data_IF_020580715027
#
_entry.id   IF_020580715027
#
_cell.length_a   1.000
_cell.length_b   1.000
_cell.length_c   1.000
_cell.angle_alpha   90.00
_cell.angle_beta   90.00
_cell.angle_gamma   90.00
#
_symmetry.space_group_name_H-M   'P 1'
#
loop_
_entity.id
_entity.type
_entity.pdbx_description
1 polymer ?
#
# COMPACT_ATOMS: atom_id res chain seq x y z
N UNK A 1 -26.90 13.01 -21.14
CA UNK A 1 -25.69 13.69 -21.82
C UNK A 1 -24.91 14.03 -20.47
N UNK A 2 -24.23 12.90 -20.55
CA UNK A 2 -23.29 12.30 -19.66
C UNK A 2 -22.11 13.74 -19.71
N UNK A 3 -21.98 14.96 -18.85
CA UNK A 3 -20.99 15.42 -18.48
C UNK A 3 -19.95 14.66 -17.90
N UNK A 4 -19.25 14.00 -18.49
CA UNK A 4 -17.55 12.81 -18.39
C UNK A 4 -16.59 14.55 -18.40
N UNK A 5 -16.02 14.50 -16.85
CA UNK A 5 -15.52 15.50 -16.51
C UNK A 5 -13.99 15.54 -17.25
N UNK A 6 -13.62 16.81 -17.77
CA UNK A 6 -12.60 16.83 -18.83
C UNK A 6 -11.33 16.01 -17.99
N UNK A 7 -10.30 15.09 -18.79
CA UNK A 7 -9.29 14.84 -18.12
C UNK A 7 -8.21 15.84 -17.86
N UNK A 8 -7.55 15.14 -16.48
CA UNK A 8 -6.73 16.02 -16.15
C UNK A 8 -5.91 16.43 -16.95
N UNK A 9 -4.93 17.75 -16.50
CA UNK A 9 -3.60 18.09 -17.38
C UNK A 9 -2.72 17.06 -16.59
N UNK A 10 -1.65 17.09 -17.50
CA UNK A 10 -0.42 16.43 -16.73
C UNK A 10 0.13 16.48 -15.32
N UNK A 11 0.66 17.96 -15.08
CA UNK A 11 0.58 18.40 -13.90
C UNK A 11 -0.17 18.20 -12.69
N UNK A 12 -1.26 18.46 -13.11
CA UNK A 12 -2.69 17.64 -12.00
C UNK A 12 -2.40 16.22 -11.99
N UNK A 13 -2.29 15.07 -12.70
CA UNK A 13 -2.25 13.55 -12.67
C UNK A 13 -1.10 13.38 -12.03
N UNK A 14 0.35 14.15 -12.48
CA UNK A 14 1.23 14.23 -11.76
C UNK A 14 1.15 14.36 -10.21
N UNK A 15 0.71 15.81 -9.46
CA UNK A 15 0.40 15.95 -8.45
C UNK A 15 -0.61 14.61 -7.82
N UNK A 16 -1.79 14.57 -8.43
CA UNK A 16 -2.75 13.13 -7.59
C UNK A 16 -1.82 12.14 -7.76
N UNK A 17 -0.99 11.53 -8.00
CA UNK A 17 -0.37 10.34 -8.18
C UNK A 17 0.67 10.33 -7.33
N UNK A 18 1.31 11.74 -7.09
CA UNK A 18 2.23 12.10 -6.01
C UNK A 18 1.68 11.55 -4.66
N UNK A 19 0.11 12.28 -4.61
CA UNK A 19 -0.23 12.38 -3.27
C UNK A 19 -1.22 10.56 -2.68
N UNK A 20 -1.42 9.89 -4.22
CA UNK A 20 -1.25 8.54 -3.87
C UNK A 20 -0.48 7.92 -3.41
N UNK A 21 0.77 7.84 -3.93
CA UNK A 21 1.97 7.41 -3.37
C UNK A 21 2.52 7.78 -1.76
N UNK A 22 2.15 9.34 -1.33
CA UNK A 22 2.58 9.62 -0.11
C UNK A 22 1.47 9.24 0.58
N UNK A 23 0.51 9.07 0.03
CA UNK A 23 -0.44 7.88 1.35
C UNK A 23 -0.41 6.62 1.25
N UNK A 24 0.13 5.88 0.16
CA UNK A 24 0.39 4.84 0.28
C UNK A 24 1.91 4.50 1.16
N UNK A 25 2.72 5.52 1.60
CA UNK A 25 3.86 6.00 2.27
C UNK A 25 3.57 6.22 4.00
N UNK A 26 2.49 6.57 4.08
CA UNK A 26 2.08 7.16 5.10
C UNK A 26 1.03 5.78 6.11
N UNK A 27 0.10 5.05 5.11
CA UNK A 27 0.04 4.09 5.82
C UNK A 27 0.45 2.72 5.76
N UNK A 28 1.56 2.66 4.93
CA UNK A 28 2.33 1.46 4.85
C UNK A 28 2.73 1.53 6.23
N UNK A 29 3.59 2.96 6.83
CA UNK A 29 4.33 3.45 8.05
C UNK A 29 3.13 3.05 9.08
N UNK A 30 2.09 3.88 9.30
CA UNK A 30 1.34 3.84 10.00
C UNK A 30 0.60 1.83 10.52
N UNK A 31 0.49 1.05 9.93
CA UNK A 31 0.14 -0.40 9.14
C UNK A 31 1.37 -0.65 10.21
N UNK A 32 2.76 -0.48 9.96
CA UNK A 32 3.49 -1.31 10.40
C UNK A 32 4.04 -0.97 11.89
N UNK A 33 3.26 0.23 12.51
CA UNK A 33 3.55 0.75 13.79
C UNK A 33 2.07 -0.08 14.39
N UNK A 34 1.41 -1.14 13.83
CA UNK A 34 0.05 -1.65 14.40
C UNK A 34 0.66 -3.36 14.20
N UNK A 35 1.96 -3.41 14.61
CA UNK A 35 1.80 -4.84 14.46
C UNK A 35 3.29 -5.20 15.33
N UNK A 36 3.11 -6.06 16.52
CA UNK A 36 1.36 -6.41 17.15
C UNK A 36 0.66 -5.86 17.72
N UNK A 37 -0.35 -5.02 16.96
CA UNK A 37 -1.16 -4.88 18.10
C UNK A 37 -2.42 -5.97 18.65
N UNK A 38 -2.69 -5.83 20.00
CA UNK A 38 -2.77 -6.86 20.92
C UNK A 38 -4.23 -6.62 21.78
N UNK A 39 -5.01 -7.43 22.35
CA UNK A 39 -5.56 -6.61 23.37
C UNK A 39 -5.23 -8.00 24.06
N UNK A 40 -4.85 -8.27 24.98
CA UNK A 40 -4.57 -9.21 26.17
C UNK A 40 -3.92 -9.69 25.17
N UNK A 41 -3.99 -10.81 25.38
CA UNK A 41 -3.61 -12.49 24.50
C UNK A 41 -3.80 -12.31 22.73
N UNK A 42 -4.67 -11.67 22.60
CA UNK A 42 -5.25 -11.87 21.31
C UNK A 42 -4.35 -10.94 20.39
N UNK A 43 -4.34 -10.99 19.01
CA UNK A 43 -3.82 -10.41 18.40
C UNK A 43 -4.79 -9.89 17.02
N UNK A 44 -4.37 -8.28 17.32
CA UNK A 44 -5.82 -7.61 16.38
C UNK A 44 -5.34 -7.51 14.79
N UNK A 45 -6.20 -7.80 14.07
CA UNK A 45 -5.76 -7.94 12.70
C UNK A 45 -5.61 -5.91 11.90
N UNK A 46 -5.57 -5.49 12.68
CA UNK A 46 -5.45 -3.95 12.03
C UNK A 46 -4.54 -3.48 10.99
N UNK A 47 -3.18 -4.51 11.85
CA UNK A 47 -1.86 -4.12 10.86
C UNK A 47 -2.50 -4.68 9.11
N UNK A 48 -3.37 -5.92 9.46
CA UNK A 48 -3.14 -6.74 7.96
C UNK A 48 -4.31 -5.97 6.98
N UNK A 49 -5.69 -5.06 7.89
CA UNK A 49 -6.70 -4.78 7.42
C UNK A 49 -6.22 -2.95 6.60
N UNK A 50 -5.40 -2.94 7.75
CA UNK A 50 -4.50 -1.46 6.75
C UNK A 50 -3.99 -1.84 5.47
N UNK A 51 -2.75 -2.81 5.62
CA UNK A 51 -2.26 -3.09 4.45
C UNK A 51 -2.77 -3.93 3.20
N UNK A 52 -3.64 -4.14 3.52
CA UNK A 52 -4.80 -5.03 2.18
C UNK A 52 -5.49 -3.70 1.54
N UNK A 53 -6.61 -2.57 2.28
CA UNK A 53 -7.34 -1.66 2.33
C UNK A 53 -6.37 -0.57 1.45
N UNK A 54 -5.27 -0.42 1.93
CA UNK A 54 -4.44 0.94 1.56
C UNK A 54 -3.86 0.12 -0.17
N UNK A 55 -2.99 -0.85 0.17
CA UNK A 55 -2.51 -1.19 -1.86
C UNK A 55 -3.74 -1.67 -2.35
N UNK A 56 -4.79 -1.87 -1.91
CA UNK A 56 -6.52 -2.10 -3.34
C UNK A 56 -6.92 -0.90 -3.89
N UNK A 57 -6.99 0.40 -2.60
CA UNK A 57 -7.74 0.84 -2.55
C UNK A 57 -7.11 2.23 -3.77
N UNK A 58 -5.19 2.18 -3.08
CA UNK A 58 -4.51 3.22 -3.65
C UNK A 58 -3.87 2.61 -5.40
N UNK A 59 -3.60 1.57 -5.59
CA UNK A 59 -3.48 0.46 -6.21
C UNK A 59 -4.66 0.71 -7.94
N UNK A 60 -5.71 0.75 -6.84
CA UNK A 60 -7.26 1.27 -8.12
C UNK A 60 -6.85 2.58 -8.15
N UNK A 61 -6.93 3.67 -7.26
CA UNK A 61 -6.45 5.19 -7.59
C UNK A 61 -5.42 5.34 -8.48
N UNK A 62 -4.11 4.73 -8.27
CA UNK A 62 -2.89 4.96 -9.08
C UNK A 62 -3.89 4.24 -10.58
N UNK A 63 -4.26 2.90 -10.54
CA UNK A 63 -4.68 2.65 -12.26
C UNK A 63 -5.55 3.69 -12.97
N UNK A 64 -6.66 4.20 -12.55
CA UNK A 64 -7.16 5.52 -12.96
C UNK A 64 -6.79 6.70 -13.35
N UNK A 65 -5.09 6.89 -12.71
CA UNK A 65 -4.54 7.63 -13.50
C UNK A 65 -4.08 7.52 -14.28
N UNK A 66 -3.13 6.75 -14.07
CA UNK A 66 -1.48 6.44 -14.94
C UNK A 66 -2.07 4.56 -15.85
N UNK A 67 -3.48 4.63 -16.21
CA UNK A 67 -3.77 2.59 -16.67
C UNK A 67 -2.84 2.01 -15.53
N UNK A 68 -2.93 0.69 -15.86
CA UNK A 68 -2.39 -0.38 -15.38
C UNK A 68 -0.93 -0.41 -14.67
N UNK A 69 0.60 0.48 -15.25
CA UNK A 69 1.39 0.62 -14.54
C UNK A 69 0.82 1.47 -12.97
N UNK A 70 0.15 2.01 -13.44
CA UNK A 70 0.21 3.25 -12.08
C UNK A 70 -0.40 2.44 -11.09
N UNK A 71 -1.12 1.02 -10.84
CA UNK A 71 -1.45 0.11 -10.00
C UNK A 71 -0.29 -0.25 -9.05
N UNK A 72 0.65 -0.20 -9.58
CA UNK A 72 2.02 -0.69 -8.82
C UNK A 72 3.17 0.12 -7.76
N UNK A 73 2.73 1.29 -7.71
CA UNK A 73 3.46 2.36 -7.19
C UNK A 73 3.44 2.04 -5.63
N UNK A 74 1.79 1.92 -5.29
CA UNK A 74 1.59 1.95 -3.33
C UNK A 74 2.14 0.45 -3.40
N UNK A 75 1.92 -0.64 -3.87
CA UNK A 75 2.75 -1.89 -3.51
C UNK A 75 4.19 -1.49 -3.39
N UNK A 76 4.80 -1.06 -4.35
CA UNK A 76 6.47 -0.58 -4.50
C UNK A 76 6.55 -0.09 -2.87
N UNK A 77 6.03 0.89 -2.51
CA UNK A 77 6.24 1.65 -1.64
C UNK A 77 5.87 0.95 -0.21
N UNK A 78 4.75 0.28 -0.33
CA UNK A 78 4.53 -0.89 0.82
C UNK A 78 5.65 -1.49 1.07
N UNK A 79 6.15 -2.44 0.35
CA UNK A 79 6.87 -3.34 0.45
C UNK A 79 8.85 -2.76 0.86
N UNK A 80 8.81 -1.65 0.35
CA UNK A 80 10.12 -0.85 0.89
C UNK A 80 9.88 -0.72 2.43
N UNK A 81 9.04 -0.03 2.54
CA UNK A 81 8.71 0.57 3.93
C UNK A 81 8.75 -0.94 4.88
N UNK A 82 8.05 -1.93 4.97
CA UNK A 82 7.73 -3.55 5.05
C UNK A 82 8.98 -3.82 5.71
N UNK A 83 9.93 -3.63 4.25
CA UNK A 83 11.30 -4.22 4.59
C UNK A 83 12.26 -3.43 5.32
N UNK A 84 12.25 -2.10 5.24
CA UNK A 84 12.64 -1.23 6.33
C UNK A 84 12.95 -1.38 7.34
N UNK A 85 11.33 -1.79 7.93
CA UNK A 85 10.76 -1.41 9.08
C UNK A 85 10.95 -3.47 9.91
N UNK A 86 11.08 -3.90 8.83
CA UNK A 86 11.50 -5.57 9.78
C UNK A 86 12.97 -5.62 9.60
N UNK A 87 13.80 -5.08 8.92
CA UNK A 87 15.71 -5.00 8.85
C UNK A 87 15.96 -4.51 10.56
N UNK A 88 16.54 -5.55 10.77
CA UNK A 88 17.42 -5.06 12.02
C UNK A 88 18.12 -4.18 12.29
N UNK A 89 18.22 -2.93 12.95
CA UNK A 89 19.04 -1.76 13.18
C UNK A 89 19.52 -2.13 14.07
N UNK A 90 20.98 -1.33 14.51
CA UNK A 90 21.97 -1.00 15.03
C UNK A 90 21.59 -1.68 16.68
N UNK A 91 20.46 -0.39 16.82
CA UNK A 91 19.65 -0.67 18.54
C UNK A 91 19.39 -2.06 18.84
N UNK A 92 18.88 -2.65 17.65
CA UNK A 92 18.21 -4.27 18.01
C UNK A 92 17.14 -4.51 18.18
N UNK A 93 16.20 -3.29 18.22
CA UNK A 93 14.70 -3.29 18.01
C UNK A 93 14.30 -3.45 16.26
N UNK A 94 12.89 -3.74 16.55
CA UNK A 94 12.44 -3.90 15.22
C UNK A 94 11.39 -3.37 15.54
N UNK A 95 10.53 -2.70 14.60
CA UNK A 95 9.29 -1.96 13.98
C UNK A 95 8.21 -2.94 13.92
N UNK A 96 8.83 -3.98 12.96
CA UNK A 96 8.07 -5.39 12.59
C UNK A 96 8.89 -6.48 12.52
N UNK A 97 8.56 -6.82 14.14
CA UNK A 97 9.06 -8.27 14.76
C UNK A 97 9.08 -9.57 13.43
N UNK A 98 10.38 -10.39 13.40
CA UNK A 98 10.29 -11.17 12.54
C UNK A 98 9.40 -12.63 12.99
N UNK A 99 7.74 -12.19 13.77
CA UNK A 99 6.58 -13.31 14.09
C UNK A 99 5.96 -13.20 13.43
N UNK A 100 4.99 -14.33 13.42
CA UNK A 100 3.70 -14.58 12.64
C UNK A 100 2.58 -13.30 11.78
N UNK A 101 2.63 -12.29 12.94
CA UNK A 101 2.00 -11.66 12.51
C UNK A 101 2.51 -10.28 11.29
N UNK A 102 3.82 -10.36 12.31
CA UNK A 102 4.44 -9.80 10.84
C UNK A 102 5.00 -10.18 9.54
N UNK A 103 5.12 -10.92 9.49
CA UNK A 103 5.09 -12.34 7.90
C UNK A 103 3.38 -11.90 7.38
N UNK A 104 2.91 -12.15 7.77
CA UNK A 104 0.88 -11.91 7.55
C UNK A 104 0.94 -10.32 7.27
N UNK A 105 1.58 -9.28 7.68
CA UNK A 105 1.34 -8.42 7.58
C UNK A 105 2.02 -7.99 5.96
N UNK A 106 3.40 -8.56 5.68
CA UNK A 106 4.15 -8.81 4.92
C UNK A 106 2.97 -9.18 3.56
N UNK A 107 2.56 -10.02 3.86
CA UNK A 107 2.43 -11.43 2.54
C UNK A 107 1.23 -10.42 2.25
N UNK A 108 -0.10 -9.84 3.20
CA UNK A 108 -1.30 -9.54 3.06
C UNK A 108 -1.22 -8.03 2.85
N UNK A 109 -0.29 -7.19 2.28
CA UNK A 109 0.44 -6.42 1.59
C UNK A 109 0.37 -6.62 0.08
N UNK A 110 1.61 -7.60 0.09
CA UNK A 110 2.01 -8.11 -1.28
C UNK A 110 1.22 -8.67 -2.01
N UNK A 111 -0.05 -9.60 -1.53
CA UNK A 111 -1.18 -10.24 -2.25
C UNK A 111 -2.09 -9.24 -2.82
N UNK A 112 -2.53 -8.63 -1.51
CA UNK A 112 -3.02 -6.89 -2.24
C UNK A 112 -2.89 -6.04 -3.40
N UNK A 113 -1.56 -6.01 -3.04
CA UNK A 113 -0.83 -5.18 -4.34
C UNK A 113 -0.64 -5.52 -5.78
N UNK A 114 -0.71 -7.39 -5.90
CA UNK A 114 -0.69 -8.15 -6.76
C UNK A 114 -2.07 -8.31 -7.44
N UNK A 115 -3.03 -8.21 -6.35
CA UNK A 115 -4.64 -8.13 -6.72
C UNK A 115 -5.15 -7.04 -7.77
N UNK A 116 -4.29 -5.72 -6.69
CA UNK A 116 -4.92 -4.56 -7.19
C UNK A 116 -3.62 -3.67 -8.64
N UNK A 117 -2.79 -4.44 -9.08
CA UNK A 117 -2.92 -4.58 -10.23
C UNK A 117 -3.22 -5.81 -11.33
N UNK A 118 -3.39 -6.54 -11.32
CA UNK A 118 -4.28 -7.64 -11.77
C UNK A 118 -5.31 -7.17 -12.54
N UNK A 119 -6.67 -6.77 -11.49
CA UNK A 119 -7.67 -5.91 -11.76
C UNK A 119 -7.75 -4.79 -12.31
N UNK A 120 -6.13 -4.06 -12.45
CA UNK A 120 -6.25 -2.82 -13.18
C UNK A 120 -6.57 -3.38 -14.87
N UNK A 121 -7.35 -2.28 -15.36
CA UNK A 121 -7.62 -2.26 -16.64
C UNK A 121 -6.44 -2.09 -17.37
N UNK A 122 -6.18 -3.38 -18.34
CA UNK A 122 -5.45 -3.26 -19.53
C UNK A 122 -4.60 -1.75 -20.35
N UNK A 123 -3.62 -1.32 -20.36
CA UNK A 123 -3.15 0.04 -21.28
C UNK A 123 -3.98 -0.48 -22.70
N UNK A 124 -4.67 0.33 -23.22
CA UNK A 124 -5.63 0.43 -24.51
C UNK A 124 -4.23 1.44 -25.56
N UNK A 125 -3.46 -0.07 -25.78
CA UNK A 125 -2.50 0.51 -27.11
C UNK A 125 -3.31 0.99 -28.50
#
# INVERSE_FOLDING_TARGET
MSDEPAPLGPRATAAAYGLVLLLALLLAVWGAFLVPLRWGTVVLPASWAVAAASNLALGRAGARLLGRPGAIGPGVVWVVVALTFGSRRSEGDLVIPGTTPGLVFLLVGAVASAVAYALAPPSRG
#
